data_IF_340051804803
#
_entry.id   IF_340051804803
#
_cell.length_a   1.000
_cell.length_b   1.000
_cell.length_c   1.000
_cell.angle_alpha   90.00
_cell.angle_beta   90.00
_cell.angle_gamma   90.00
#
_symmetry.space_group_name_H-M   'P 1'
#
loop_
_entity.id
_entity.type
_entity.pdbx_description
1 polymer ?
#
# COMPACT_ATOMS: atom_id res chain seq x y z
N UNK A 1 7.24 -7.66 11.08
CA UNK A 1 6.34 -7.07 11.66
C UNK A 1 6.22 -5.58 12.59
N UNK A 2 7.26 -5.40 13.37
CA UNK A 2 7.83 -4.14 13.96
C UNK A 2 8.13 -3.24 13.59
N UNK A 3 8.95 -3.59 12.24
CA UNK A 3 9.65 -2.47 11.54
C UNK A 3 8.22 -1.32 11.06
N UNK A 4 7.32 -1.73 10.53
CA UNK A 4 6.07 -0.42 10.12
C UNK A 4 6.22 0.64 10.98
N UNK A 5 5.77 -0.37 12.85
CA UNK A 5 5.81 0.58 13.71
C UNK A 5 7.04 1.60 13.97
N UNK A 6 8.26 0.90 14.15
CA UNK A 6 9.42 1.61 13.73
C UNK A 6 9.72 2.83 13.25
N UNK A 7 9.77 2.40 11.63
CA UNK A 7 9.64 3.06 10.94
C UNK A 7 8.42 4.22 10.98
N UNK A 8 7.02 4.49 10.93
CA UNK A 8 6.52 5.01 11.22
C UNK A 8 6.88 6.28 12.40
N UNK A 9 7.60 5.97 13.69
CA UNK A 9 7.71 6.68 14.82
C UNK A 9 9.07 7.51 14.01
N UNK A 10 9.94 6.93 13.33
CA UNK A 10 11.20 7.41 12.60
C UNK A 10 10.95 8.60 11.88
N UNK A 11 9.90 8.51 11.10
CA UNK A 11 9.46 9.06 9.96
C UNK A 11 8.90 10.39 10.46
N UNK A 12 8.20 10.16 11.67
CA UNK A 12 7.28 11.40 12.58
C UNK A 12 8.37 11.90 12.74
N UNK A 13 9.60 11.85 13.32
CA UNK A 13 10.70 12.24 14.39
C UNK A 13 11.86 13.10 12.86
N UNK A 14 12.40 11.94 11.95
CA UNK A 14 13.52 12.54 11.07
C UNK A 14 13.08 13.16 10.05
N UNK A 15 11.64 13.01 9.12
CA UNK A 15 11.40 12.86 7.87
C UNK A 15 11.16 12.08 7.21
N UNK A 16 10.52 11.85 6.29
CA UNK A 16 10.00 10.88 4.89
C UNK A 16 11.23 10.63 4.33
N UNK A 17 11.66 12.03 3.52
CA UNK A 17 13.04 11.86 2.99
C UNK A 17 14.17 11.25 3.48
N UNK A 18 14.76 11.37 4.98
CA UNK A 18 15.87 10.63 5.43
C UNK A 18 15.55 9.38 6.19
N UNK A 19 14.45 8.78 6.34
CA UNK A 19 14.06 7.54 6.86
C UNK A 19 14.10 7.08 5.21
N UNK A 20 13.50 6.90 4.06
CA UNK A 20 13.13 6.43 3.14
C UNK A 20 15.01 6.41 2.54
N UNK A 21 15.82 7.36 2.61
CA UNK A 21 16.87 7.15 2.21
C UNK A 21 18.02 5.64 2.99
N UNK A 22 17.47 5.78 4.66
CA UNK A 22 17.95 4.73 5.26
C UNK A 22 18.17 3.32 4.70
N UNK A 23 16.21 3.47 4.60
CA UNK A 23 15.87 2.11 4.11
C UNK A 23 16.20 1.83 3.22
N UNK A 24 16.26 2.44 1.71
CA UNK A 24 16.58 2.17 0.94
C UNK A 24 17.99 2.02 0.24
N UNK A 25 19.03 2.49 0.73
CA UNK A 25 20.27 2.19 1.27
C UNK A 25 20.36 0.69 1.64
N UNK A 26 19.47 0.52 3.02
CA UNK A 26 19.60 -1.22 4.10
C UNK A 26 19.04 -1.94 2.66
N UNK A 27 18.07 -1.64 2.46
CA UNK A 27 17.13 -3.05 1.34
C UNK A 27 18.19 -2.89 0.36
N UNK A 28 18.73 -2.08 -0.31
CA UNK A 28 19.38 -2.37 -1.72
C UNK A 28 21.08 -2.66 -1.22
N UNK A 29 21.47 -2.31 -0.62
CA UNK A 29 22.13 -3.12 0.01
C UNK A 29 22.24 -4.98 0.57
N UNK A 30 21.27 -5.10 0.73
CA UNK A 30 20.62 -6.78 1.29
C UNK A 30 20.17 -7.36 0.00
N UNK A 31 19.85 -6.73 -0.93
CA UNK A 31 19.52 -7.08 -2.43
C UNK A 31 20.61 -7.43 -3.21
N UNK A 32 21.89 -6.86 -3.01
CA UNK A 32 22.94 -7.30 -3.51
C UNK A 32 23.54 -8.45 -2.85
N UNK A 33 23.76 -8.21 -1.53
CA UNK A 33 24.44 -9.19 -0.54
C UNK A 33 23.84 -10.65 -0.76
N UNK A 34 22.60 -10.66 -1.60
CA UNK A 34 22.14 -11.72 -1.15
C UNK A 34 22.23 -13.60 -1.72
N UNK A 35 23.17 -12.93 -3.03
CA UNK A 35 23.33 -14.11 -3.76
C UNK A 35 25.31 -14.91 -2.71
N UNK A 36 25.58 -13.84 -2.32
CA UNK A 36 26.79 -14.23 -2.24
C UNK A 36 26.54 -14.64 -0.20
N UNK A 37 25.60 -14.34 0.17
CA UNK A 37 25.09 -14.71 1.32
C UNK A 37 24.71 -16.15 1.09
N UNK A 38 24.17 -16.24 -0.05
CA UNK A 38 23.47 -17.75 -0.15
C UNK A 38 24.64 -18.98 -0.28
N UNK A 39 25.38 -18.22 -1.42
CA UNK A 39 26.35 -19.23 -1.81
C UNK A 39 27.45 -19.35 -0.30
N UNK A 40 27.41 -19.03 0.64
CA UNK A 40 27.95 -19.02 1.87
C UNK A 40 27.69 -20.29 3.03
N UNK A 41 26.14 -19.77 3.46
CA UNK A 41 25.49 -19.79 4.39
C UNK A 41 23.51 -19.82 4.48
N UNK A 42 23.01 -20.73 4.42
CA UNK A 42 21.52 -20.66 4.88
C UNK A 42 21.21 -19.76 5.65
N UNK A 43 22.29 -19.49 7.10
CA UNK A 43 21.70 -18.40 8.23
C UNK A 43 21.98 -16.89 8.08
N UNK A 44 23.17 -17.06 6.74
CA UNK A 44 23.26 -15.65 6.56
C UNK A 44 22.39 -15.20 5.28
N UNK A 45 21.90 -16.37 4.39
CA UNK A 45 20.31 -15.78 3.87
C UNK A 45 19.37 -15.52 4.23
N UNK A 46 19.08 -16.04 5.65
CA UNK A 46 17.75 -15.45 6.34
C UNK A 46 18.52 -14.33 6.81
N UNK A 47 19.83 -14.13 7.58
CA UNK A 47 20.21 -12.52 8.12
C UNK A 47 19.82 -11.56 7.24
N UNK A 48 20.46 -11.59 5.92
CA UNK A 48 19.96 -10.45 4.98
C UNK A 48 18.60 -10.72 4.35
N UNK A 49 17.65 -11.87 4.11
CA UNK A 49 16.37 -11.41 3.83
C UNK A 49 15.46 -10.75 5.24
N UNK A 50 15.49 -10.95 6.17
CA UNK A 50 15.49 -9.96 7.39
C UNK A 50 15.47 -8.95 7.80
N UNK A 51 17.05 -8.09 7.10
CA UNK A 51 17.39 -7.29 7.14
C UNK A 51 16.89 -6.50 5.82
N UNK A 52 16.33 -6.98 4.83
CA UNK A 52 15.57 -6.40 3.54
C UNK A 52 14.50 -6.63 3.93
N UNK A 53 13.42 -6.86 4.71
CA UNK A 53 12.29 -7.30 5.16
C UNK A 53 12.11 -6.09 6.71
N UNK A 54 13.10 -5.56 7.22
CA UNK A 54 13.13 -5.03 7.85
C UNK A 54 12.87 -3.54 7.45
N UNK A 55 14.49 -2.95 6.27
CA UNK A 55 14.25 -2.14 5.62
C UNK A 55 13.18 -1.53 4.65
N UNK A 56 12.55 -2.68 4.24
CA UNK A 56 11.37 -2.26 3.02
C UNK A 56 10.07 -1.55 4.22
N UNK A 57 9.97 -2.15 5.58
CA UNK A 57 8.49 -1.85 5.86
C UNK A 57 8.77 -0.29 6.29
N UNK A 58 9.94 0.63 6.22
CA UNK A 58 9.55 1.75 6.46
C UNK A 58 8.93 2.61 5.16
N UNK A 59 8.92 2.43 4.19
CA UNK A 59 8.38 2.63 3.16
C UNK A 59 7.30 3.32 2.89
N UNK A 60 6.02 2.81 3.31
CA UNK A 60 4.76 3.07 3.24
C UNK A 60 4.61 4.60 4.21
N UNK A 61 4.79 4.14 4.71
CA UNK A 61 5.16 5.49 6.31
C UNK A 61 5.79 7.04 5.73
N UNK A 62 7.20 6.08 4.65
CA UNK A 62 7.85 7.51 4.28
C UNK A 62 7.35 8.04 3.16
N UNK A 63 6.22 7.35 2.01
CA UNK A 63 5.78 7.95 1.24
C UNK A 63 4.62 8.66 1.61
N UNK A 64 3.77 8.07 2.49
CA UNK A 64 2.81 9.13 2.93
C UNK A 64 3.15 10.32 3.93
N UNK A 65 4.48 10.36 4.44
CA UNK A 65 5.02 11.35 4.91
C UNK A 65 5.16 12.56 3.93
N UNK A 66 5.77 12.19 2.88
CA UNK A 66 6.42 13.29 1.89
C UNK A 66 5.18 13.96 1.12
N UNK A 67 3.95 12.60 0.97
CA UNK A 67 3.10 13.16 0.31
C UNK A 67 1.81 14.68 1.02
N UNK A 68 1.72 13.92 2.11
CA UNK A 68 1.26 14.89 3.12
C UNK A 68 2.23 16.36 2.83
N UNK A 69 3.15 16.47 3.14
CA UNK A 69 3.70 17.85 3.40
C UNK A 69 3.70 18.12 1.71
N UNK A 70 4.02 17.44 0.66
CA UNK A 70 4.30 18.05 -0.13
C UNK A 70 3.13 18.50 -1.42
N UNK A 71 1.96 17.87 -0.92
CA UNK A 71 0.29 18.17 -1.31
C UNK A 71 -0.68 18.55 -0.45
N UNK A 72 -1.64 19.66 -1.25
CA UNK A 72 -2.44 20.46 -0.37
C UNK A 72 -3.61 18.82 -0.55
N UNK A 73 -4.72 19.07 0.38
CA UNK A 73 -5.40 17.84 0.82
C UNK A 73 -6.34 17.31 -0.13
N UNK A 74 -6.68 18.52 -1.34
CA UNK A 74 -7.44 18.44 -2.77
C UNK A 74 -6.65 17.90 -3.80
N UNK A 75 -4.81 17.53 -3.58
CA UNK A 75 -4.22 17.14 -4.76
C UNK A 75 -3.53 15.70 -3.98
N UNK A 76 -3.99 14.89 -2.98
CA UNK A 76 -3.08 13.75 -2.14
C UNK A 76 -3.27 12.74 -2.60
N UNK A 77 -4.66 12.40 -3.15
CA UNK A 77 -5.41 11.07 -3.51
C UNK A 77 -5.02 10.74 -4.23
N UNK A 78 -4.81 12.23 -5.95
CA UNK A 78 -3.96 11.76 -6.90
C UNK A 78 -2.59 11.40 -6.72
N UNK A 79 -1.54 12.11 -5.83
CA UNK A 79 -0.28 11.67 -5.33
C UNK A 79 -0.19 10.53 -5.30
N UNK A 80 -0.93 9.91 -4.10
CA UNK A 80 -1.06 8.62 -3.61
C UNK A 80 -1.26 7.42 -4.47
N UNK A 81 -2.12 7.81 -5.46
CA UNK A 81 -2.77 7.18 -6.63
C UNK A 81 -1.49 6.63 -7.48
N UNK A 82 -0.67 7.91 -8.21
CA UNK A 82 0.18 7.79 -9.15
C UNK A 82 1.66 7.28 -8.22
N UNK A 83 1.67 7.34 -7.33
CA UNK A 83 2.69 6.62 -6.37
C UNK A 83 2.84 5.00 -6.12
N UNK A 84 1.26 4.67 -6.25
CA UNK A 84 0.56 3.81 -6.30
C UNK A 84 0.63 3.18 -7.65
N UNK A 85 0.58 3.27 -8.56
CA UNK A 85 0.57 2.83 -9.63
C UNK A 85 2.18 2.73 -10.19
N UNK A 86 3.13 3.29 -10.16
CA UNK A 86 4.58 3.07 -9.74
C UNK A 86 4.75 1.99 -9.28
N UNK A 87 4.21 1.85 -7.75
CA UNK A 87 4.80 0.28 -7.06
C UNK A 87 3.97 -0.89 -7.79
N UNK A 88 2.79 -0.85 -8.30
CA UNK A 88 2.41 -2.07 -9.16
C UNK A 88 3.03 -2.26 -10.31
N UNK A 89 2.92 -0.96 -11.09
CA UNK A 89 4.10 -1.07 -12.79
C UNK A 89 5.63 -1.56 -12.53
N UNK A 90 5.95 -1.20 -11.19
CA UNK A 90 7.79 -2.34 -10.89
C UNK A 90 7.33 -3.21 -10.39
N UNK A 91 6.34 -3.95 -9.69
CA UNK A 91 6.13 -5.30 -9.44
C UNK A 91 5.50 -6.23 -11.17
N UNK A 92 5.71 -5.34 -12.23
CA UNK A 92 5.30 -5.90 -13.23
C UNK A 92 6.78 -5.90 -13.70
N UNK A 93 7.33 -4.86 -14.42
CA UNK A 93 8.55 -5.10 -14.32
C UNK A 93 9.69 -6.23 -13.85
N UNK A 94 9.42 -6.23 -12.59
CA UNK A 94 9.98 -6.96 -12.29
C UNK A 94 9.65 -8.73 -12.36
N UNK A 95 8.74 -8.72 -12.02
CA UNK A 95 8.23 -10.17 -12.64
C UNK A 95 8.71 -10.66 -14.09
N UNK A 96 8.38 -9.45 -14.76
CA UNK A 96 8.85 -9.76 -16.23
C UNK A 96 10.57 -9.78 -16.87
N UNK A 97 11.21 -9.26 -15.93
CA UNK A 97 12.76 -8.76 -16.31
C UNK A 97 13.44 -10.25 -15.25
N UNK A 98 13.03 -10.49 -14.69
CA UNK A 98 13.68 -11.30 -13.25
C UNK A 98 13.85 -12.95 -14.54
N UNK A 99 12.52 -13.47 -15.44
CA UNK A 99 13.81 -14.51 -15.71
C UNK A 99 14.09 -14.42 -16.89
N UNK A 100 14.02 -13.05 -17.62
CA UNK A 100 15.39 -13.11 -18.69
C UNK A 100 16.67 -12.60 -18.09
N UNK A 101 16.75 -12.10 -16.82
CA UNK A 101 17.84 -12.26 -16.40
C UNK A 101 18.28 -13.44 -15.75
N UNK A 102 17.86 -14.26 -15.54
CA UNK A 102 17.95 -15.71 -15.01
C UNK A 102 18.31 -16.24 -16.36
N UNK A 103 17.44 -16.40 -17.29
CA UNK A 103 17.71 -17.40 -18.66
C UNK A 103 18.99 -16.97 -19.34
N UNK A 104 19.83 -15.87 -19.08
CA UNK A 104 20.63 -15.16 -19.66
C UNK A 104 22.14 -15.50 -19.32
N UNK A 105 21.92 -14.92 -17.82
CA UNK A 105 23.54 -14.46 -17.13
C UNK A 105 22.94 -15.52 -15.46
N UNK A 106 22.27 -16.46 -15.33
CA UNK A 106 22.10 -17.14 -14.45
C UNK A 106 21.14 -16.39 -13.21
N UNK A 107 21.29 -17.17 -11.83
CA UNK A 107 20.08 -17.39 -10.78
C UNK A 107 20.86 -15.59 -9.96
N UNK A 108 21.65 -15.23 -9.82
CA UNK A 108 22.60 -14.40 -8.94
C UNK A 108 22.55 -12.47 -9.38
N UNK A 109 22.05 -12.76 -11.17
CA UNK A 109 22.13 -11.54 -11.87
C UNK A 109 20.73 -10.72 -11.17
N UNK A 110 19.56 -11.13 -11.12
CA UNK A 110 18.46 -10.20 -10.56
C UNK A 110 18.72 -9.59 -9.27
N UNK A 111 19.36 -10.08 -8.46
CA UNK A 111 20.08 -9.79 -7.52
C UNK A 111 20.63 -7.97 -7.24
N UNK A 112 22.00 -8.27 -8.22
CA UNK A 112 22.84 -7.84 -8.61
C UNK A 112 22.26 -6.38 -9.15
N UNK A 113 21.80 -6.26 -10.37
CA UNK A 113 20.41 -5.66 -11.28
C UNK A 113 20.15 -4.67 -10.45
N UNK A 114 18.92 -5.27 -9.85
CA UNK A 114 17.89 -4.51 -8.55
C UNK A 114 18.55 -4.02 -7.35
N UNK A 115 19.82 -4.32 -6.86
CA UNK A 115 20.26 -3.92 -5.90
C UNK A 115 21.36 -3.02 -6.64
N UNK A 116 21.43 -2.70 -7.21
CA UNK A 116 22.42 -1.79 -8.22
C UNK A 116 21.60 -0.70 -8.87
N UNK A 117 20.29 -0.68 -9.20
CA UNK A 117 19.40 0.12 -9.20
C UNK A 117 18.84 0.51 -8.15
N UNK A 118 18.75 -0.05 -7.12
CA UNK A 118 18.40 0.54 -5.71
C UNK A 118 19.29 1.69 -5.25
N UNK A 119 20.44 1.34 -5.59
CA UNK A 119 21.95 2.35 -4.74
C UNK A 119 21.29 3.47 -6.09
N UNK A 120 21.24 3.70 -7.63
CA UNK A 120 20.78 4.76 -8.13
C UNK A 120 19.80 5.77 -7.85
N UNK A 121 18.86 4.48 -7.31
CA UNK A 121 17.42 5.34 -7.09
C UNK A 121 18.04 5.84 -5.58
N UNK A 122 18.56 5.57 -4.57
CA UNK A 122 19.21 6.04 -3.80
C UNK A 122 19.27 7.73 -3.91
N UNK A 123 21.12 7.71 -5.21
CA UNK A 123 21.24 9.00 -5.43
C UNK A 123 20.51 10.01 -5.83
N UNK A 124 19.49 9.75 -6.76
CA UNK A 124 18.25 10.60 -7.14
C UNK A 124 17.67 10.94 -5.90
N UNK A 125 16.96 10.08 -5.12
CA UNK A 125 16.73 10.15 -4.28
C UNK A 125 16.63 11.28 -3.24
N UNK A 126 18.15 11.33 -2.82
CA UNK A 126 19.11 12.25 -2.28
C UNK A 126 19.17 13.58 -2.31
N UNK A 127 19.28 13.31 -3.77
CA UNK A 127 19.58 14.86 -5.16
C UNK A 127 18.14 15.15 -5.22
N UNK A 128 17.38 14.64 -5.60
CA UNK A 128 15.96 15.86 -5.76
C UNK A 128 14.71 15.74 -4.87
N UNK A 129 14.88 14.67 -3.60
CA UNK A 129 13.60 15.24 -2.73
C UNK A 129 14.37 16.25 -1.36
N UNK A 130 12.96 16.77 -1.09
CA UNK A 130 13.05 17.27 0.29
C UNK A 130 12.35 17.30 1.49
N UNK A 131 13.15 17.48 2.99
CA UNK A 131 11.96 16.79 3.56
C UNK A 131 10.32 17.54 3.69
N UNK A 132 11.12 19.09 3.17
CA UNK A 132 9.95 20.23 3.58
C UNK A 132 9.94 21.25 2.27
N UNK A 133 8.91 21.55 2.00
CA UNK A 133 9.14 22.32 0.19
C UNK A 133 9.80 23.25 0.30
N UNK A 134 9.95 24.04 1.78
CA UNK A 134 10.80 25.50 1.89
C UNK A 134 11.88 25.39 1.67
N UNK A 135 12.83 23.64 1.86
CA UNK A 135 14.05 23.52 1.81
C UNK A 135 14.57 23.20 0.52
N UNK A 136 13.41 23.29 -0.69
CA UNK A 136 13.41 22.53 -1.67
C UNK A 136 14.46 23.99 -2.63
N UNK A 137 15.55 23.46 -3.33
CA UNK A 137 16.02 24.72 -4.07
C UNK A 137 15.85 24.89 -5.65
N UNK A 138 14.67 23.55 -5.94
CA UNK A 138 14.14 24.39 -7.41
C UNK A 138 12.68 24.89 -7.18
N UNK A 139 12.35 25.16 -5.46
CA UNK A 139 10.79 25.34 -6.01
C UNK A 139 10.30 26.43 -6.03
N UNK A 140 9.25 26.73 -6.91
CA UNK A 140 8.87 28.57 -7.18
C UNK A 140 7.93 28.95 -6.10
N UNK A 141 8.30 30.13 -5.69
CA UNK A 141 8.00 30.59 -4.72
C UNK A 141 6.14 31.14 -4.82
N UNK A 142 5.78 31.00 -5.81
CA UNK A 142 4.35 30.82 -6.29
C UNK A 142 3.64 29.66 -5.65
N UNK A 143 4.65 28.49 -5.96
CA UNK A 143 4.15 26.92 -5.82
C UNK A 143 4.17 26.88 -3.80
N UNK A 144 5.20 27.37 -3.44
CA UNK A 144 5.68 27.47 -1.96
C UNK A 144 4.28 27.86 -1.24
N UNK A 145 3.67 29.16 -2.18
CA UNK A 145 2.48 29.56 -1.60
C UNK A 145 1.63 29.10 -1.76
N UNK A 146 0.99 28.25 -2.87
CA UNK A 146 -0.19 27.57 -2.98
C UNK A 146 0.23 26.64 -1.78
N UNK A 147 1.03 25.55 -1.64
CA UNK A 147 1.55 24.52 -0.93
C UNK A 147 1.22 25.14 0.62
N UNK A 148 1.63 25.81 1.34
CA UNK A 148 1.67 26.83 2.50
C UNK A 148 -0.10 27.36 2.88
N UNK A 149 -0.54 27.67 1.63
CA UNK A 149 -1.99 28.83 2.03
C UNK A 149 -2.56 27.66 2.09
N UNK A 150 -2.97 26.40 1.79
CA UNK A 150 -3.54 25.58 1.57
C UNK A 150 -3.67 24.04 3.00
N UNK A 151 -2.27 24.82 3.89
CA UNK A 151 -2.09 24.89 4.95
C UNK A 151 -2.63 25.59 6.37
N UNK A 152 -3.40 26.78 5.84
CA UNK A 152 -3.15 27.77 6.69
C UNK A 152 -5.00 27.37 7.17
N UNK A 153 -5.63 26.49 6.94
CA UNK A 153 -6.92 25.72 7.06
C UNK A 153 -6.59 24.92 8.83
N UNK A 154 -5.25 24.73 8.66
CA UNK A 154 -4.77 24.44 9.49
C UNK A 154 -3.76 25.19 10.63
N UNK A 155 -4.46 25.93 11.86
CA UNK A 155 -4.31 27.19 12.06
C UNK A 155 -1.86 26.96 12.84
N UNK A 156 -1.82 28.18 12.10
CA UNK A 156 -0.41 28.72 12.57
C UNK A 156 0.09 28.22 13.81
N UNK A 157 1.30 27.68 13.84
CA UNK A 157 2.36 27.36 14.93
C UNK A 157 1.85 25.91 15.85
N UNK A 158 2.05 24.67 14.47
CA UNK A 158 2.83 23.50 15.55
C UNK A 158 4.36 23.34 14.12
N UNK A 159 5.00 23.82 14.68
CA UNK A 159 6.72 23.70 15.01
C UNK A 159 5.97 22.38 15.21
N UNK A 160 5.99 20.96 14.78
CA UNK A 160 6.09 19.98 15.27
C UNK A 160 7.03 19.31 16.59
N UNK A 161 6.43 19.55 17.87
CA UNK A 161 7.10 18.92 19.07
C UNK A 161 7.67 18.04 18.37
N UNK A 162 8.79 18.08 18.97
CA UNK A 162 10.02 16.36 18.83
C UNK A 162 9.32 16.00 20.27
N UNK A 163 8.07 15.26 19.78
CA UNK A 163 7.79 14.50 20.95
C UNK A 163 8.31 13.28 21.59
N UNK A 164 8.85 13.47 22.73
CA UNK A 164 9.58 12.59 23.03
C UNK A 164 9.09 11.36 22.56
N UNK A 165 9.61 9.84 22.62
CA UNK A 165 9.39 8.62 22.43
C UNK A 165 8.11 8.36 22.95
N UNK A 166 7.76 8.85 24.66
CA UNK A 166 6.82 8.56 25.81
C UNK A 166 6.05 9.29 25.17
N UNK A 167 5.96 10.56 25.09
CA UNK A 167 4.58 11.21 24.32
C UNK A 167 3.67 10.80 23.05
N UNK A 168 4.88 10.30 22.23
CA UNK A 168 4.37 9.70 21.11
C UNK A 168 3.43 8.44 21.36
N UNK A 169 3.85 7.71 22.29
CA UNK A 169 3.16 6.28 22.85
C UNK A 169 1.89 6.71 23.22
N UNK A 170 1.56 7.96 24.05
CA UNK A 170 0.91 8.09 25.18
C UNK A 170 -0.31 8.79 24.38
N UNK A 171 -0.04 9.46 23.06
CA UNK A 171 -0.91 10.46 22.13
C UNK A 171 -0.70 9.29 21.47
N UNK A 172 -0.58 8.01 20.81
CA UNK A 172 -1.27 6.84 20.02
C UNK A 172 -2.41 6.06 21.08
N UNK A 173 -1.79 6.02 22.33
CA UNK A 173 -2.54 5.24 22.91
C UNK A 173 -4.39 6.09 22.87
N UNK A 174 -4.20 7.50 22.92
CA UNK A 174 -5.34 8.06 22.94
C UNK A 174 -5.92 8.32 21.24
N UNK A 175 -5.12 7.80 20.13
CA UNK A 175 -5.76 7.88 18.97
C UNK A 175 -6.33 6.47 18.95
N UNK A 176 -5.87 5.42 19.32
CA UNK A 176 -6.16 4.07 19.35
C UNK A 176 -7.44 3.75 20.43
N UNK A 177 -8.02 4.90 21.45
CA UNK A 177 -9.49 4.62 21.85
C UNK A 177 -10.46 5.45 20.99
N UNK A 178 -10.27 6.00 19.76
CA UNK A 178 -11.14 6.86 18.72
C UNK A 178 -11.62 5.80 18.02
N UNK A 179 -12.74 5.84 17.45
CA UNK A 179 -13.11 5.24 16.23
C UNK A 179 -12.90 4.69 15.02
N UNK A 180 -12.51 6.29 14.16
CA UNK A 180 -11.84 6.34 13.25
C UNK A 180 -10.67 5.93 13.03
N UNK A 181 -9.80 5.87 14.27
CA UNK A 181 -8.49 5.10 14.02
C UNK A 181 -8.99 3.72 13.96
N UNK A 182 -9.53 2.77 14.26
CA UNK A 182 -9.95 1.40 14.17
C UNK A 182 -10.42 1.34 12.96
N UNK A 183 -11.13 2.56 12.46
CA UNK A 183 -11.80 2.28 10.81
C UNK A 183 -10.82 1.87 10.27
N UNK A 184 -9.50 2.90 9.49
CA UNK A 184 -8.41 3.15 9.03
C UNK A 184 -7.82 1.57 9.25
N UNK A 185 -7.44 0.90 10.39
CA UNK A 185 -7.10 -0.48 10.77
C UNK A 185 -7.95 -1.71 10.57
N UNK A 186 -8.83 -1.22 10.30
CA UNK A 186 -9.72 -2.72 10.02
C UNK A 186 -9.82 -2.50 8.11
N UNK A 187 -10.41 -1.37 7.81
CA UNK A 187 -10.01 -1.04 6.27
C UNK A 187 -8.74 -1.89 5.80
N UNK A 188 -7.50 -1.46 6.16
CA UNK A 188 -6.66 -2.11 5.87
C UNK A 188 -6.01 -3.46 6.42
N UNK A 189 -6.75 -3.96 7.02
CA UNK A 189 -6.54 -5.73 7.79
C UNK A 189 -7.85 -6.08 6.09
N UNK A 190 -8.58 -5.80 6.22
CA UNK A 190 -9.42 -6.20 4.70
C UNK A 190 -8.95 -5.73 3.74
N UNK A 191 -8.52 -4.84 3.38
CA UNK A 191 -7.84 -4.92 1.83
C UNK A 191 -6.35 -5.39 1.97
N UNK A 192 -5.64 -5.89 2.90
CA UNK A 192 -4.30 -6.56 2.52
C UNK A 192 -5.02 -7.97 2.45
N UNK A 193 -6.33 -8.06 3.20
CA UNK A 193 -6.60 -9.89 3.33
C UNK A 193 -7.04 -9.87 1.72
N UNK A 194 -8.04 -9.56 0.80
CA UNK A 194 -8.40 -9.42 -0.16
C UNK A 194 -7.14 -9.39 -1.16
N UNK A 195 -6.32 -8.21 -0.99
CA UNK A 195 -5.00 -8.22 -1.76
C UNK A 195 -4.39 -9.49 -2.10
N UNK A 196 -3.81 -10.32 -0.85
CA UNK A 196 -3.28 -11.36 -0.76
C UNK A 196 -3.49 -12.79 -1.02
N UNK A 197 -4.86 -12.94 -0.88
CA UNK A 197 -5.85 -13.50 -1.23
C UNK A 197 -5.96 -13.76 -2.95
N UNK A 198 -6.16 -12.65 -3.56
CA UNK A 198 -6.08 -12.58 -4.52
C UNK A 198 -5.02 -13.22 -5.37
N UNK A 199 -3.87 -12.48 -4.83
CA UNK A 199 -2.49 -12.40 -5.65
C UNK A 199 -1.95 -14.26 -5.60
N UNK A 200 -2.35 -15.02 -4.03
CA UNK A 200 -2.06 -15.70 -4.05
C UNK A 200 -3.11 -17.21 -5.23
N UNK A 201 -3.76 -17.07 -4.64
CA UNK A 201 -4.76 -18.28 -5.28
C UNK A 201 -5.50 -17.70 -6.87
N UNK A 202 -5.17 -16.37 -7.22
CA UNK A 202 -5.62 -16.76 -8.79
C UNK A 202 -5.05 -17.88 -9.64
N UNK A 203 -3.30 -17.60 -10.00
CA UNK A 203 -3.26 -19.04 -10.40
C UNK A 203 -3.71 -20.15 -10.35
N UNK A 204 -3.79 -20.90 -9.41
CA UNK A 204 -4.41 -22.18 -8.92
C UNK A 204 -5.95 -22.40 -8.86
N UNK A 205 -6.60 -21.39 -9.19
CA UNK A 205 -8.50 -20.86 -9.37
C UNK A 205 -8.30 -21.24 -10.96
N UNK A 206 -7.66 -20.53 -11.40
CA UNK A 206 -7.54 -21.01 -13.02
C UNK A 206 -7.14 -22.45 -13.42
N UNK A 207 -6.00 -22.82 -13.07
CA UNK A 207 -5.63 -24.42 -13.01
C UNK A 207 -6.75 -25.50 -12.35
N UNK A 208 -7.07 -25.09 -11.54
CA UNK A 208 -8.10 -26.25 -10.60
C UNK A 208 -9.29 -26.31 -11.48
N UNK A 209 -9.90 -25.24 -11.67
CA UNK A 209 -11.61 -25.22 -12.08
C UNK A 209 -11.70 -25.32 -13.65
N UNK A 210 -10.58 -23.95 -14.08
CA UNK A 210 -10.68 -23.95 -15.53
C UNK A 210 -9.52 -24.76 -16.40
N UNK A 211 -8.96 -26.01 -16.00
CA UNK A 211 -7.87 -26.49 -16.62
C UNK A 211 -6.93 -25.55 -17.30
N UNK A 212 -6.75 -24.02 -17.05
CA UNK A 212 -6.22 -23.55 -18.28
C UNK A 212 -4.41 -23.87 -17.73
N UNK A 213 -4.46 -23.73 -19.22
CA UNK A 213 -2.58 -23.78 -19.20
C UNK A 213 -1.78 -22.61 -18.43
N UNK A 214 -0.07 -23.29 -17.65
CA UNK A 214 -0.14 -21.92 -16.77
C UNK A 214 0.35 -20.84 -17.41
N UNK A 215 0.98 -20.99 -18.51
CA UNK A 215 1.74 -19.83 -19.81
C UNK A 215 0.48 -18.85 -19.86
N UNK A 216 -0.83 -19.56 -20.19
CA UNK A 216 -1.90 -18.37 -20.36
C UNK A 216 -2.42 -18.07 -19.17
N UNK A 217 -2.19 -18.91 -17.77
CA UNK A 217 -2.49 -18.20 -16.58
C UNK A 217 -1.29 -16.80 -16.44
N UNK A 218 -0.31 -16.54 -16.36
CA UNK A 218 0.72 -15.32 -16.41
C UNK A 218 -0.21 -13.80 -17.00
N UNK A 219 -0.66 -14.20 -18.14
CA UNK A 219 -1.28 -13.40 -18.93
C UNK A 219 -3.08 -12.63 -18.07
N UNK A 220 -3.15 -13.69 -17.66
CA UNK A 220 -4.63 -14.00 -16.96
C UNK A 220 -4.07 -12.79 -15.34
N UNK A 221 -2.92 -13.29 -15.01
CA UNK A 221 -2.30 -12.71 -13.99
C UNK A 221 -1.68 -10.76 -13.98
N UNK A 222 -0.95 -10.70 -15.05
CA UNK A 222 -0.98 -9.62 -15.27
C UNK A 222 -1.61 -8.30 -15.64
N UNK A 223 -2.60 -8.42 -16.57
CA UNK A 223 -3.66 -7.59 -16.89
C UNK A 223 -4.80 -7.22 -15.49
N UNK A 224 -4.92 -7.93 -14.26
CA UNK A 224 -5.38 -7.17 -13.21
C UNK A 224 -4.53 -6.09 -12.50
N UNK A 225 -3.34 -6.61 -12.10
CA UNK A 225 -2.33 -5.83 -11.49
C UNK A 225 -2.07 -4.57 -12.31
N UNK A 226 -1.81 -4.21 -13.54
CA UNK A 226 -2.13 -3.00 -14.77
C UNK A 226 -3.32 -2.39 -14.80
N UNK A 227 -4.30 -2.88 -14.19
CA UNK A 227 -5.81 -2.36 -14.21
C UNK A 227 -5.69 -1.71 -12.88
N UNK A 228 -5.12 -2.50 -11.78
CA UNK A 228 -4.91 -1.37 -10.47
C UNK A 228 -4.12 -0.61 -10.64
N UNK A 229 -3.13 -0.42 -11.54
CA UNK A 229 -2.48 0.89 -11.51
C UNK A 229 -3.40 2.11 -11.92
N UNK A 230 -3.41 1.41 -13.48
CA UNK A 230 -4.77 2.46 -14.07
C UNK A 230 -5.80 3.26 -12.95
N UNK A 231 -6.63 2.54 -12.60
CA UNK A 231 -7.74 2.47 -11.92
C UNK A 231 -6.70 2.95 -10.69
N UNK A 232 -5.93 3.30 -9.50
CA UNK A 232 -5.39 3.64 -8.89
C UNK A 232 -5.40 5.48 -9.57
N UNK A 233 -4.78 5.82 -10.66
CA UNK A 233 -5.06 7.07 -11.03
C UNK A 233 -5.67 7.88 -10.90
N UNK A 234 -7.00 6.89 -11.29
CA UNK A 234 -8.48 7.45 -11.88
C UNK A 234 -9.02 8.02 -10.69
N UNK A 235 -8.86 6.94 -9.17
CA UNK A 235 -9.83 7.05 -8.24
C UNK A 235 -9.30 7.90 -7.29
N UNK A 236 -7.70 8.18 -7.36
CA UNK A 236 -6.98 9.33 -6.64
C UNK A 236 -7.73 11.14 -7.28
N UNK A 237 -7.50 10.75 -8.94
CA UNK A 237 -8.13 12.09 -9.42
C UNK A 237 -9.67 12.53 -9.22
N UNK A 238 -10.65 11.15 -9.16
CA UNK A 238 -11.93 11.27 -9.02
C UNK A 238 -12.34 11.58 -7.31
N UNK A 239 -11.85 11.54 -6.40
CA UNK A 239 -11.47 12.01 -4.82
C UNK A 239 -11.05 13.21 -4.85
N UNK A 240 -10.32 13.45 -5.54
CA UNK A 240 -9.94 15.04 -5.62
C UNK A 240 -10.43 15.92 -6.46
N UNK A 241 -11.34 15.63 -7.78
CA UNK A 241 -12.58 16.63 -8.20
C UNK A 241 -13.72 16.43 -7.60
N UNK A 242 -14.11 15.06 -6.74
CA UNK A 242 -15.20 15.30 -6.00
C UNK A 242 -14.91 16.58 -4.71
N UNK A 243 -13.54 16.74 -4.25
CA UNK A 243 -13.36 17.31 -2.87
C UNK A 243 -13.37 18.92 -3.55
N UNK A 244 -12.86 19.05 -4.79
CA UNK A 244 -13.02 20.56 -5.34
C UNK A 244 -13.79 21.13 -5.73
N UNK A 245 -15.31 19.80 -6.25
CA UNK A 245 -16.22 19.82 -6.38
C UNK A 245 -17.50 20.84 -4.90
N UNK A 246 -16.49 20.53 -4.00
CA UNK A 246 -17.23 20.98 -2.50
C UNK A 246 -17.58 20.42 -1.82
N UNK A 247 -17.99 18.45 -2.04
CA UNK A 247 -18.33 17.28 -1.09
C UNK A 247 -16.78 17.71 0.10
N UNK A 248 -17.62 17.47 1.40
CA UNK A 248 -16.95 16.99 2.49
C UNK A 248 -16.10 16.15 2.21
N UNK A 249 -14.71 15.94 2.55
CA UNK A 249 -13.56 15.55 3.03
C UNK A 249 -13.97 13.62 3.52
N UNK A 250 -14.71 13.91 4.43
CA UNK A 250 -15.41 12.77 5.10
C UNK A 250 -16.15 11.53 4.18
N UNK A 251 -16.81 12.45 3.81
CA UNK A 251 -18.27 11.85 2.54
C UNK A 251 -17.20 11.62 1.44
N UNK A 252 -16.37 11.96 0.55
CA UNK A 252 -15.51 11.33 -0.46
C UNK A 252 -14.79 10.17 -0.19
N UNK A 253 -14.36 10.24 1.42
CA UNK A 253 -13.37 9.04 1.90
C UNK A 253 -14.54 7.97 2.01
N UNK A 254 -15.95 8.18 2.55
CA UNK A 254 -16.61 7.19 2.73
C UNK A 254 -17.45 7.10 1.21
N UNK A 255 -17.44 7.11 0.37
CA UNK A 255 -17.56 6.90 -1.00
C UNK A 255 -16.44 6.45 -1.68
N UNK A 256 -14.89 6.84 -1.68
CA UNK A 256 -13.98 6.00 -2.62
C UNK A 256 -13.90 4.39 -1.54
N UNK A 257 -13.92 4.49 -0.83
CA UNK A 257 -13.69 2.83 0.08
C UNK A 257 -14.96 2.45 0.12
N UNK A 258 -16.01 2.34 0.15
CA UNK A 258 -17.42 2.15 0.01
C UNK A 258 -16.93 1.43 -1.69
N UNK A 259 -17.05 2.22 -2.45
CA UNK A 259 -16.17 1.46 -3.97
C UNK A 259 -15.81 0.79 -4.11
N UNK A 260 -14.48 1.02 -3.19
CA UNK A 260 -13.00 -0.22 -2.97
C UNK A 260 -13.15 -1.42 -2.39
N UNK A 261 -14.54 -1.48 -1.66
CA UNK A 261 -15.15 -2.81 -1.04
C UNK A 261 -16.39 -3.88 -1.65
N UNK A 262 -17.29 -2.78 -1.90
CA UNK A 262 -18.43 -3.23 -2.41
C UNK A 262 -18.16 -3.71 -3.76
N UNK A 263 -17.11 -2.88 -4.08
CA UNK A 263 -16.87 -3.27 -5.83
C UNK A 263 -16.65 -4.82 -6.24
N UNK A 264 -15.28 -5.17 -5.31
CA UNK A 264 -14.65 -6.04 -5.25
C UNK A 264 -15.24 -6.94 -4.84
N UNK A 265 -16.59 -7.15 -3.35
CA UNK A 265 -17.27 -7.95 -3.48
C UNK A 265 -17.95 -8.21 -4.28
N UNK A 266 -18.99 -7.26 -4.81
CA UNK A 266 -19.84 -7.87 -5.70
C UNK A 266 -19.14 -8.80 -7.46
N UNK A 267 -18.17 -8.42 -7.63
CA UNK A 267 -17.05 -8.86 -8.60
C UNK A 267 -16.77 -10.52 -7.68
N UNK A 268 -16.37 -10.81 -6.95
CA UNK A 268 -16.14 -11.82 -6.49
C UNK A 268 -17.44 -12.94 -6.32
N UNK A 269 -18.51 -12.63 -6.18
CA UNK A 269 -19.65 -13.17 -6.04
C UNK A 269 -19.43 -13.38 -7.42
N UNK A 270 -19.97 -12.63 -8.93
CA UNK A 270 -20.14 -12.87 -9.73
C UNK A 270 -18.81 -13.68 -10.46
N UNK A 271 -17.83 -14.40 -9.72
CA UNK A 271 -16.66 -15.15 -10.30
C UNK A 271 -17.19 -16.87 -9.87
N UNK A 272 -17.94 -16.60 -8.80
CA UNK A 272 -18.43 -17.79 -8.40
C UNK A 272 -19.88 -18.47 -9.50
N UNK A 273 -20.25 -17.50 -10.52
CA UNK A 273 -21.48 -17.52 -11.31
C UNK A 273 -20.37 -17.86 -12.94
N UNK A 274 -19.17 -17.58 -12.97
CA UNK A 274 -18.72 -16.95 -13.80
C UNK A 274 -18.61 -18.82 -15.00
N UNK A 275 -19.23 -18.52 -16.29
CA UNK A 275 -19.27 -19.42 -16.87
C UNK A 275 -18.18 -20.52 -17.50
N UNK A 276 -17.30 -19.72 -17.94
CA UNK A 276 -15.72 -20.15 -18.32
C UNK A 276 -14.58 -19.30 -18.06
N UNK A 277 -13.32 -19.33 -17.96
CA UNK A 277 -12.01 -19.08 -17.36
C UNK A 277 -12.23 -17.16 -17.94
N UNK A 278 -12.01 -17.19 -19.33
CA UNK A 278 -12.18 -15.71 -19.59
C UNK A 278 -12.94 -14.56 -18.96
N UNK A 279 -14.24 -14.95 -18.26
CA UNK A 279 -15.40 -14.20 -17.84
C UNK A 279 -14.52 -14.27 -16.11
N UNK A 280 -14.35 -15.15 -15.84
CA UNK A 280 -13.56 -15.33 -14.14
C UNK A 280 -12.81 -14.34 -14.60
N UNK A 281 -12.00 -14.06 -15.38
CA UNK A 281 -10.83 -13.34 -15.57
C UNK A 281 -10.77 -11.21 -15.43
N UNK A 282 -12.27 -11.44 -16.50
CA UNK A 282 -12.50 -10.22 -16.12
C UNK A 282 -13.17 -10.15 -15.18
N UNK A 283 -14.23 -10.59 -14.46
CA UNK A 283 -14.28 -10.10 -12.95
C UNK A 283 -13.63 -10.06 -11.88
N UNK A 284 -12.47 -10.89 -12.26
CA UNK A 284 -11.07 -10.76 -11.20
C UNK A 284 -10.31 -9.38 -11.62
N UNK A 285 -10.30 -9.19 -12.87
CA UNK A 285 -9.65 -7.64 -13.46
C UNK A 285 -10.36 -6.58 -12.71
N UNK A 286 -11.79 -6.60 -12.59
CA UNK A 286 -12.72 -5.78 -11.98
C UNK A 286 -12.55 -5.60 -10.59
N UNK A 287 -12.63 -6.85 -9.53
CA UNK A 287 -12.43 -6.69 -8.52
C UNK A 287 -11.05 -6.23 -7.64
N UNK A 288 -9.95 -6.51 -8.97
CA UNK A 288 -8.44 -5.78 -8.13
C UNK A 288 -8.30 -4.26 -8.79
N UNK A 289 -9.16 -3.67 -9.55
CA UNK A 289 -9.15 -2.76 -10.39
C UNK A 289 -10.41 -2.12 -9.63
N UNK A 290 -10.94 -2.51 -9.13
CA UNK A 290 -12.37 -1.57 -8.11
C UNK A 290 -11.56 -1.56 -6.79
N UNK A 291 -10.52 -2.47 -6.52
CA UNK A 291 -9.72 -2.28 -5.29
C UNK A 291 -9.11 -1.18 -5.16
N UNK A 292 -8.11 -0.55 -6.09
CA UNK A 292 -7.58 0.93 -6.20
C UNK A 292 -8.39 1.55 -5.37
N UNK A 293 -9.49 1.77 -5.73
CA UNK A 293 -10.43 2.92 -4.80
C UNK A 293 -10.09 3.40 -3.16
N UNK A 294 -9.53 2.05 -2.57
CA UNK A 294 -9.18 2.03 -0.92
C UNK A 294 -8.27 2.87 -1.15
N UNK A 295 -6.99 3.06 -2.00
CA UNK A 295 -6.07 4.36 -1.75
C UNK A 295 -6.40 5.17 -1.98
N UNK A 296 -7.60 5.80 -2.24
CA UNK A 296 -8.15 7.29 -2.05
C UNK A 296 -9.25 7.15 -1.26
N UNK A 297 -9.38 5.96 -0.67
CA UNK A 297 -10.32 5.63 0.77
C UNK A 297 -9.46 6.07 1.99
N UNK A 298 -9.14 4.56 2.52
CA UNK A 298 -8.52 4.70 4.00
C UNK A 298 -7.13 5.19 3.95
N UNK A 299 -5.91 4.76 2.53
CA UNK A 299 -4.82 5.04 2.72
C UNK A 299 -4.14 6.44 2.52
N UNK A 300 -5.30 7.87 2.28
CA UNK A 300 -4.98 9.06 2.58
C UNK A 300 -5.58 9.30 3.68
N UNK A 301 -6.04 8.62 4.37
CA UNK A 301 -6.91 8.93 6.14
C UNK A 301 -6.34 9.04 6.87
N UNK A 302 -5.17 8.63 6.93
CA UNK A 302 -4.36 8.07 7.82
C UNK A 302 -3.74 9.77 8.14
N UNK A 303 -3.17 10.32 7.62
CA UNK A 303 -2.52 11.71 7.49
C UNK A 303 -3.84 13.16 7.84
N UNK A 304 -5.04 12.49 7.45
CA UNK A 304 -6.13 13.48 8.44
C UNK A 304 -6.41 13.67 8.95
N UNK A 305 -6.83 12.08 10.07
CA UNK A 305 -6.82 11.82 11.17
C UNK A 305 -6.25 12.54 12.61
N UNK A 306 -4.64 12.24 11.80
CA UNK A 306 -3.28 11.92 12.74
C UNK A 306 -2.39 12.65 12.51
N UNK A 307 -2.66 14.21 11.73
CA UNK A 307 -1.05 14.49 10.81
C UNK A 307 0.13 14.71 11.72
N UNK A 308 0.08 14.41 12.91
CA UNK A 308 1.29 14.65 13.82
C UNK A 308 2.01 13.22 13.99
N UNK A 309 0.74 12.11 13.78
CA UNK A 309 1.11 10.62 14.06
C UNK A 309 1.19 9.93 13.31
N UNK A 310 0.90 10.56 11.93
CA UNK A 310 0.32 9.77 10.68
C UNK A 310 0.92 8.28 10.62
N UNK A 311 2.06 8.59 10.44
CA UNK A 311 3.38 7.31 10.07
C UNK A 311 3.14 6.37 11.34
N UNK A 312 3.10 7.01 12.43
CA UNK A 312 3.22 5.69 13.44
C UNK A 312 1.79 4.91 13.55
N UNK A 313 0.53 5.48 13.47
CA UNK A 313 -0.82 4.90 13.37
C UNK A 313 -1.08 4.05 12.41
N UNK A 314 -0.18 4.67 10.90
CA UNK A 314 0.03 3.62 9.49
C UNK A 314 0.96 2.50 10.21
N UNK A 315 2.07 2.75 10.85
CA UNK A 315 2.39 1.38 10.86
C UNK A 315 1.77 0.54 11.42
N UNK A 316 1.37 0.65 13.00
CA UNK A 316 0.04 -0.28 13.68
C UNK A 316 -0.56 -0.37 12.41
N UNK A 317 -1.45 0.01 11.57
CA UNK A 317 -2.02 -1.10 10.85
C UNK A 317 -1.67 -1.39 10.07
N UNK A 318 -0.84 -0.95 9.23
CA UNK A 318 0.15 -2.10 8.33
C UNK A 318 0.13 -3.49 9.20
N UNK A 319 0.96 -3.22 10.31
CA UNK A 319 1.16 -4.46 11.06
C UNK A 319 -0.25 -5.36 11.49
N UNK A 320 -1.25 -5.22 11.77
CA UNK A 320 -2.55 -5.67 11.70
C UNK A 320 -2.33 -6.31 9.77
N UNK A 321 -2.51 -5.10 9.24
CA UNK A 321 -2.70 -5.65 7.78
C UNK A 321 -2.03 -6.67 7.78
N UNK A 322 -0.81 -6.74 7.37
CA UNK A 322 0.09 -8.09 7.78
C UNK A 322 -0.22 -9.58 8.17
N UNK A 323 -0.79 -9.02 9.13
CA UNK A 323 -1.26 -10.16 9.86
C UNK A 323 -2.63 -10.71 8.89
N UNK A 324 -3.27 -9.92 8.46
CA UNK A 324 -4.78 -10.29 7.76
C UNK A 324 -3.93 -11.26 6.76
N UNK A 325 -3.04 -10.51 5.70
CA UNK A 325 -2.39 -10.69 4.49
C UNK A 325 -1.65 -12.79 4.81
N UNK A 326 -1.01 -12.57 6.17
CA UNK A 326 -0.53 -14.44 6.83
C UNK A 326 -1.83 -15.17 6.96
N UNK A 327 -3.02 -14.70 7.79
CA UNK A 327 -4.27 -15.36 8.14
C UNK A 327 -5.04 -15.73 6.76
N UNK A 328 -4.93 -14.91 5.96
CA UNK A 328 -5.83 -15.02 4.64
C UNK A 328 -4.77 -16.44 3.79
N UNK A 329 -3.96 -15.85 3.49
CA UNK A 329 -2.52 -16.70 2.12
C UNK A 329 -3.01 -18.12 3.23
N UNK A 330 -2.47 -18.41 4.24
CA UNK A 330 -2.56 -19.73 5.33
C UNK A 330 -3.90 -20.10 5.23
N UNK A 331 -4.75 -19.60 5.57
CA UNK A 331 -6.06 -20.02 5.51
C UNK A 331 -6.90 -20.50 4.42
N UNK A 332 -6.98 -19.74 3.44
CA UNK A 332 -7.62 -20.14 1.62
C UNK A 332 -6.95 -21.70 1.65
N UNK A 333 -6.00 -22.03 1.88
CA UNK A 333 -5.14 -22.98 1.55
C UNK A 333 -6.13 -24.42 2.23
N UNK A 334 -6.27 -24.77 3.66
CA UNK A 334 -6.45 -25.41 4.68
C UNK A 334 -8.22 -25.07 4.18
N UNK A 335 -9.12 -23.94 4.01
CA UNK A 335 -10.33 -24.04 3.71
C UNK A 335 -10.84 -24.38 2.23
N UNK A 336 -9.95 -24.24 1.51
CA UNK A 336 -9.93 -25.77 0.12
C UNK A 336 -9.79 -26.68 0.31
N UNK A 337 -8.67 -27.54 1.74
CA UNK A 337 -8.94 -28.32 1.76
C UNK A 337 -9.57 -29.36 2.29
N UNK A 338 -10.45 -28.71 2.88
CA UNK A 338 -11.37 -28.88 4.14
C UNK A 338 -12.77 -29.43 3.56
N UNK A 339 -13.27 -27.64 2.85
CA UNK A 339 -14.64 -27.90 2.22
C UNK A 339 -14.67 -28.02 0.62
N UNK A 340 -13.79 -28.22 0.17
CA UNK A 340 -13.40 -28.73 -1.40
C UNK A 340 -13.83 -27.80 -2.14
N UNK A 341 -14.44 -26.38 -1.84
CA UNK A 341 -14.61 -25.76 -2.64
C UNK A 341 -14.22 -24.00 -2.79
N UNK A 342 -13.41 -23.49 -3.60
CA UNK A 342 -12.61 -21.86 -3.95
C UNK A 342 -13.77 -20.94 -3.77
N UNK A 343 -15.37 -21.14 -4.11
CA UNK A 343 -15.94 -20.17 -4.26
C UNK A 343 -16.84 -20.13 -2.76
N UNK A 344 -16.70 -20.53 -2.08
CA UNK A 344 -17.14 -20.62 -0.17
C UNK A 344 -16.08 -19.52 0.19
N UNK A 345 -14.76 -19.57 -0.50
CA UNK A 345 -13.50 -18.64 0.14
C UNK A 345 -13.88 -17.33 -0.31
N UNK A 346 -13.91 -17.05 -1.54
CA UNK A 346 -14.55 -16.21 -2.16
C UNK A 346 -15.47 -15.27 -1.40
N UNK A 347 -16.64 -16.26 -1.42
CA UNK A 347 -17.91 -15.63 -0.93
C UNK A 347 -17.84 -14.89 0.74
N UNK A 348 -17.25 -16.26 1.40
CA UNK A 348 -16.42 -15.46 2.48
C UNK A 348 -15.69 -13.98 2.51
N UNK A 349 -14.75 -13.88 1.56
CA UNK A 349 -13.81 -12.62 1.55
C UNK A 349 -14.74 -11.44 1.09
N UNK A 350 -15.67 -11.33 0.10
CA UNK A 350 -16.66 -11.09 -0.05
C UNK A 350 -18.17 -10.29 1.35
N UNK A 351 -17.87 -11.19 1.93
CA UNK A 351 -18.84 -11.08 2.86
C UNK A 351 -17.82 -10.01 4.11
N UNK A 352 -16.62 -10.42 4.15
CA UNK A 352 -15.62 -9.69 4.84
C UNK A 352 -15.67 -7.97 4.58
N UNK A 353 -15.70 -7.91 3.13
CA UNK A 353 -15.46 -6.82 2.45
C UNK A 353 -16.58 -6.09 3.06
N UNK A 354 -17.98 -6.51 2.83
CA UNK A 354 -19.38 -5.86 3.33
C UNK A 354 -19.40 -5.62 4.25
N UNK A 355 -18.81 -6.72 5.35
CA UNK A 355 -18.90 -5.99 6.60
C UNK A 355 -17.75 -4.63 7.27
N UNK A 356 -16.71 -5.03 6.40
CA UNK A 356 -15.58 -3.58 6.69
C UNK A 356 -16.59 -2.66 6.20
N UNK A 357 -17.32 -2.69 5.10
CA UNK A 357 -17.61 -1.06 4.21
C UNK A 357 -18.66 -0.36 5.40
N UNK A 358 -19.64 -1.39 6.06
CA UNK A 358 -20.38 -1.29 7.01
C UNK A 358 -20.03 -0.77 7.92
N UNK A 359 -18.96 -0.95 8.87
CA UNK A 359 -17.63 -0.32 9.81
C UNK A 359 -17.28 0.93 9.18
N UNK A 360 -16.83 0.97 8.35
CA UNK A 360 -16.14 2.01 7.48
C UNK A 360 -17.02 3.19 7.57
N UNK A 361 -18.63 3.26 6.90
CA UNK A 361 -19.39 3.98 6.83
C UNK A 361 -19.63 4.52 8.12
N UNK A 362 -19.74 3.78 9.28
CA UNK A 362 -20.64 4.70 10.50
C UNK A 362 -19.70 5.03 11.23
N UNK A 363 -18.39 4.80 11.04
CA UNK A 363 -16.51 4.85 12.06
C UNK A 363 -15.51 5.99 11.54
N UNK A 364 -15.49 5.68 10.24
CA UNK A 364 -14.99 6.97 9.57
C UNK A 364 -15.31 8.50 9.94
N UNK A 365 -14.10 9.20 9.91
CA UNK A 365 -13.64 10.56 10.14
C UNK A 365 -12.77 10.93 8.44
N UNK A 366 -12.91 12.13 8.30
CA UNK A 366 -11.82 12.76 7.14
C UNK A 366 -11.26 14.10 8.11
N UNK A 367 -11.40 14.16 9.65
CA UNK A 367 -11.70 15.28 9.81
C UNK A 367 -10.16 14.67 10.98
N UNK A 368 -9.45 15.89 11.10
CA UNK A 368 -8.33 15.43 12.78
C UNK A 368 -9.00 15.16 13.62
N UNK A 369 -8.62 14.45 14.11
CA UNK A 369 -9.37 13.67 15.55
C UNK A 369 -8.57 13.82 16.71
N UNK A 370 -7.05 14.36 16.45
CA UNK A 370 -6.28 14.81 17.69
C UNK A 370 -4.60 15.69 16.93
#
# INVERSE_FOLDING_TARGET
>A
MLSPIVGGALVDHYGGKTVMAYGLALWSLATYLTPLAAKQSLWMLFGVRMLMGIAEGVAMPCMNNVVSRWFPRSERARAIGVTMAGFHLGSVIGLVATPLFIGIWGVDMPFLVFGLAGFLSLYLWMSFVSNDPQDHPFIKKSELHYIQNSRVGVVKGVLMPKNSGKEALLSLSLLLRKLPSWAVIVANFTNNWGYFVLLSWMPVYFNRVYSVNLKQASWFSAIPWTMMAALGCVAGSCSDFLIDAGLNVTTVRKIMQSIGFIGPALALIAVNASPNAAVAAIWLTVAIGMSSFSQAGFLVNFQEIAPGQAGLLQGVSNTVGTMGAIVSTIGIGYFVQWLGSFQAFLTLTAAIYAISTVFWIFSASGERVI
#
